data_IF_859889645382
#
_entry.id   IF_859889645382
#
_cell.length_a   1.000
_cell.length_b   1.000
_cell.length_c   1.000
_cell.angle_alpha   90.00
_cell.angle_beta   90.00
_cell.angle_gamma   90.00
#
_symmetry.space_group_name_H-M   'P 1'
#
loop_
_entity.id
_entity.type
_entity.pdbx_description
1 polymer ?
#
# COMPACT_ATOMS: atom_id res chain seq x y z
N UNK A 1 16.01 19.34 8.33
CA UNK A 1 15.57 18.24 7.93
C UNK A 1 16.40 17.14 8.33
N UNK A 2 16.65 16.63 8.84
CA UNK A 2 17.39 14.98 8.99
C UNK A 2 17.00 13.78 7.65
N UNK A 3 18.44 14.23 7.65
CA UNK A 3 18.43 12.70 6.16
C UNK A 3 18.87 11.51 6.74
N UNK A 4 18.72 10.94 6.75
CA UNK A 4 18.98 9.06 7.34
C UNK A 4 19.26 8.38 5.46
N UNK A 5 20.66 8.17 5.37
CA UNK A 5 21.55 7.61 4.90
C UNK A 5 21.40 5.88 4.94
N UNK A 6 21.00 5.30 3.94
CA UNK A 6 20.49 3.84 4.27
C UNK A 6 21.98 2.92 3.63
N UNK A 7 22.66 3.51 2.57
CA UNK A 7 24.09 2.99 2.20
C UNK A 7 23.52 1.66 0.75
N UNK A 8 22.33 0.86 1.14
CA UNK A 8 21.83 0.27 0.23
C UNK A 8 20.07 0.21 -0.23
N UNK A 9 19.76 -0.37 -1.00
CA UNK A 9 18.27 -0.40 -1.03
C UNK A 9 17.82 -2.20 -0.56
N UNK A 10 17.48 -1.47 1.00
CA UNK A 10 16.86 -2.39 1.66
C UNK A 10 14.86 -2.54 1.81
N UNK A 11 14.81 -2.02 0.64
CA UNK A 11 13.02 -1.70 0.21
C UNK A 11 12.62 -0.86 1.51
N UNK A 12 11.05 -0.78 0.68
CA UNK A 12 10.16 0.15 1.48
C UNK A 12 9.93 0.44 2.61
N UNK A 13 9.92 -1.24 2.97
CA UNK A 13 9.43 -1.46 4.41
C UNK A 13 9.98 -1.19 5.60
N UNK A 14 11.63 -1.25 5.18
CA UNK A 14 12.50 -0.79 6.07
C UNK A 14 13.24 -0.19 6.39
N UNK A 15 12.89 1.01 5.24
CA UNK A 15 13.50 2.48 4.82
C UNK A 15 12.13 2.95 5.82
N UNK A 16 10.46 2.81 5.61
CA UNK A 16 9.69 3.43 6.70
C UNK A 16 9.70 2.90 7.47
N UNK A 17 9.87 2.21 7.82
CA UNK A 17 10.18 1.55 9.73
C UNK A 17 11.66 2.01 10.02
N UNK A 18 12.29 2.32 9.60
CA UNK A 18 14.03 3.40 10.27
C UNK A 18 13.04 4.83 10.59
N UNK A 19 12.52 5.29 9.22
CA UNK A 19 12.05 6.29 9.81
C UNK A 19 10.99 6.67 10.68
N UNK A 20 10.26 6.03 10.82
CA UNK A 20 8.82 5.76 11.78
C UNK A 20 10.00 5.56 13.30
N UNK A 21 10.87 5.10 13.26
CA UNK A 21 11.46 4.16 14.42
C UNK A 21 12.45 5.96 15.02
N UNK A 22 12.77 6.25 14.01
CA UNK A 22 13.49 7.70 14.89
C UNK A 22 12.49 8.77 14.82
N UNK A 23 11.35 9.19 14.32
CA UNK A 23 10.18 9.89 14.73
C UNK A 23 9.68 9.55 15.97
N UNK A 24 9.00 8.15 16.46
CA UNK A 24 8.47 7.83 17.43
C UNK A 24 9.93 8.13 18.77
N UNK A 25 11.22 7.76 18.58
CA UNK A 25 12.03 8.18 19.46
C UNK A 25 11.81 9.58 19.89
N UNK A 26 11.79 10.42 18.58
CA UNK A 26 11.99 11.85 19.30
C UNK A 26 10.50 12.46 20.27
N UNK A 27 9.53 11.37 19.97
CA UNK A 27 8.69 11.99 21.17
C UNK A 27 7.11 12.12 19.99
N UNK A 28 7.05 11.57 18.89
CA UNK A 28 5.90 12.16 17.77
C UNK A 28 5.36 11.23 17.96
N UNK A 29 3.34 12.06 18.11
CA UNK A 29 2.26 11.46 18.57
C UNK A 29 1.84 10.98 16.76
N UNK A 30 2.23 11.97 15.80
CA UNK A 30 2.04 11.26 14.57
C UNK A 30 3.13 11.01 13.34
N UNK A 31 3.04 9.78 12.33
CA UNK A 31 4.08 10.17 11.56
C UNK A 31 3.26 9.98 10.28
N UNK A 32 3.88 11.34 9.30
CA UNK A 32 3.09 11.24 8.03
C UNK A 32 4.21 10.69 6.69
N UNK A 33 3.71 9.65 6.12
CA UNK A 33 4.03 9.03 5.32
C UNK A 33 3.81 9.53 3.69
N UNK A 34 5.49 9.76 2.88
CA UNK A 34 5.40 10.02 1.99
C UNK A 34 6.20 9.91 0.39
N UNK A 35 5.71 9.42 -0.53
CA UNK A 35 6.52 8.82 -1.10
C UNK A 35 7.03 10.56 -2.30
N UNK A 36 8.44 10.65 -2.90
CA UNK A 36 9.10 11.07 -3.24
C UNK A 36 8.31 11.97 -4.64
N UNK A 37 7.37 11.36 -5.27
CA UNK A 37 7.08 11.72 -6.10
C UNK A 37 5.16 12.41 -5.68
N UNK A 38 4.92 12.42 -5.15
CA UNK A 38 3.91 13.28 -4.40
C UNK A 38 3.99 14.73 -4.21
N UNK A 39 2.64 15.15 -5.14
CA UNK A 39 2.76 16.65 -5.03
C UNK A 39 1.64 16.76 -4.19
N UNK A 40 1.66 17.58 -2.86
CA UNK A 40 0.89 18.08 -1.87
C UNK A 40 0.06 19.39 -2.27
N UNK A 41 -1.14 19.86 -1.85
CA UNK A 41 -1.70 21.04 -1.81
C UNK A 41 -1.08 21.72 -0.87
N UNK A 42 -1.20 23.00 -1.14
CA UNK A 42 -0.62 24.05 0.27
C UNK A 42 -1.12 23.93 1.44
N UNK A 43 -2.36 23.53 1.46
CA UNK A 43 -3.07 23.35 2.73
C UNK A 43 -3.63 22.25 3.81
N UNK A 44 -2.58 21.50 2.73
CA UNK A 44 -2.51 19.77 2.68
C UNK A 44 -2.74 19.14 4.58
N UNK A 45 -1.43 19.69 5.32
CA UNK A 45 -1.55 19.88 6.68
C UNK A 45 -2.42 19.86 7.78
N UNK A 46 -2.92 21.05 7.13
CA UNK A 46 -3.90 21.81 7.91
C UNK A 46 -5.58 21.20 7.88
N UNK A 47 -5.55 20.80 6.87
CA UNK A 47 -6.79 19.95 6.17
C UNK A 47 -6.93 18.64 6.54
N UNK A 48 -5.79 18.28 6.47
CA UNK A 48 -5.53 16.39 7.20
C UNK A 48 -5.59 16.45 8.60
N UNK A 49 -5.17 17.59 9.39
CA UNK A 49 -5.44 17.97 10.84
C UNK A 49 -6.56 17.87 11.30
N UNK A 50 -7.69 18.68 10.92
CA UNK A 50 -8.74 18.81 10.80
C UNK A 50 -9.60 17.52 10.97
N UNK A 51 -9.42 16.99 9.58
CA UNK A 51 -9.97 15.42 9.18
C UNK A 51 -9.87 14.85 10.16
N UNK A 52 -8.69 14.88 11.06
CA UNK A 52 -8.27 14.05 12.39
C UNK A 52 -8.70 14.07 13.31
N UNK A 53 -9.24 15.80 13.65
CA UNK A 53 -10.05 16.08 14.88
C UNK A 53 -11.52 15.58 14.32
N UNK A 54 -11.80 15.62 13.18
CA UNK A 54 -13.39 14.71 13.17
C UNK A 54 -13.14 13.22 13.40
N UNK A 55 -12.21 12.61 12.94
CA UNK A 55 -11.97 11.58 13.21
C UNK A 55 -12.26 10.91 15.27
N UNK A 56 -11.38 11.92 15.29
CA UNK A 56 -11.19 11.98 17.19
C UNK A 56 -12.79 12.43 17.54
N UNK A 57 -13.53 12.73 16.90
CA UNK A 57 -14.89 13.56 17.35
C UNK A 57 -16.04 12.19 17.58
N UNK A 58 -15.81 11.58 16.38
CA UNK A 58 -16.52 9.73 16.18
C UNK A 58 -15.82 9.17 17.25
N UNK A 59 -15.08 9.22 18.11
CA UNK A 59 -14.64 8.07 18.74
C UNK A 59 -13.76 6.73 18.03
N UNK A 60 -13.27 7.37 17.23
CA UNK A 60 -12.67 6.41 16.01
C UNK A 60 -11.38 5.80 16.61
N UNK A 61 -10.94 4.77 16.78
CA UNK A 61 -9.58 4.01 16.78
C UNK A 61 -8.78 3.49 15.78
N UNK A 62 -7.99 5.00 15.38
CA UNK A 62 -7.40 5.45 13.73
C UNK A 62 -6.32 4.31 13.70
N UNK A 63 -6.12 3.47 13.04
CA UNK A 63 -5.18 2.96 11.94
C UNK A 63 -3.77 3.66 11.15
N UNK A 64 -5.21 4.73 10.42
CA UNK A 64 -4.17 5.81 9.59
C UNK A 64 -5.19 6.28 9.32
N UNK A 65 -5.36 7.59 8.69
CA UNK A 65 -5.72 8.69 8.10
C UNK A 65 -5.29 9.25 6.33
N UNK A 66 -5.81 8.54 5.71
CA UNK A 66 -5.06 8.93 3.90
C UNK A 66 -6.37 10.34 3.24
N UNK A 67 -5.14 11.08 2.32
CA UNK A 67 -6.18 11.61 1.43
C UNK A 67 -6.51 10.93 0.22
N UNK A 68 -7.76 11.33 -0.76
CA UNK A 68 -7.74 11.11 -1.64
C UNK A 68 -6.40 11.12 -2.38
N UNK A 69 -6.49 10.62 -3.61
CA UNK A 69 -5.59 10.93 -4.32
C UNK A 69 -5.90 10.86 -5.99
N UNK A 70 -5.09 11.60 -7.03
CA UNK A 70 -5.08 11.59 -8.28
C UNK A 70 -3.91 11.13 -9.05
N UNK A 71 -4.02 9.91 -9.77
CA UNK A 71 -3.53 9.82 -10.15
C UNK A 71 -2.89 10.46 -11.77
N UNK A 72 -1.55 10.96 -11.32
CA UNK A 72 -1.57 11.48 -12.93
C UNK A 72 -1.33 11.12 -14.41
N UNK A 73 -1.01 9.81 -14.50
CA UNK A 73 -1.07 8.43 -15.52
C UNK A 73 -1.96 8.65 -16.12
N UNK A 74 -3.33 8.12 -15.05
CA UNK A 74 -4.97 7.59 -15.41
C UNK A 74 -5.57 9.32 -15.81
N UNK A 75 -5.05 10.04 -14.88
CA UNK A 75 -5.69 11.43 -15.10
C UNK A 75 -7.32 11.65 -14.48
N UNK A 76 -7.39 10.81 -13.23
CA UNK A 76 -8.92 10.59 -12.40
C UNK A 76 -8.46 10.39 -10.80
N UNK A 77 -9.47 10.41 -10.19
CA UNK A 77 -9.16 10.11 -8.88
C UNK A 77 -9.52 9.16 -8.69
N UNK A 78 -8.23 7.78 -7.48
CA UNK A 78 -8.75 6.84 -7.41
C UNK A 78 -9.80 6.15 -6.61
N UNK A 79 -10.17 4.96 -6.75
CA UNK A 79 -11.16 4.69 -5.98
C UNK A 79 -10.49 3.50 -4.80
N UNK A 80 -11.09 4.11 -3.59
CA UNK A 80 -11.01 3.25 -2.39
C UNK A 80 -11.22 2.41 -2.57
N UNK A 81 -10.97 1.30 -1.54
CA UNK A 81 -12.06 -0.18 -1.31
C UNK A 81 -12.14 -0.30 -0.06
N UNK A 82 -13.35 -1.01 -0.10
CA UNK A 82 -13.74 -1.40 1.37
C UNK A 82 -13.78 -3.41 0.98
N UNK A 83 -13.73 -4.21 2.12
CA UNK A 83 -13.74 -5.45 1.77
C UNK A 83 -15.41 -5.17 2.74
N UNK A 84 -16.44 -6.04 1.96
CA UNK A 84 -17.38 -6.28 2.71
C UNK A 84 -18.09 -7.45 2.12
N UNK A 85 -18.45 -8.84 2.20
CA UNK A 85 -17.02 -9.74 2.49
C UNK A 85 -15.79 -9.44 1.36
N UNK A 86 -16.46 -9.44 0.45
CA UNK A 86 -15.76 -8.83 -1.31
C UNK A 86 -15.16 -7.43 -1.22
N UNK A 87 -14.06 -7.48 -2.41
CA UNK A 87 -13.47 -6.46 -2.36
C UNK A 87 -14.51 -4.97 -3.69
N UNK A 88 -14.78 -3.87 -3.00
CA UNK A 88 -15.54 -2.90 -3.70
C UNK A 88 -15.09 -1.57 -3.82
N UNK A 89 -15.14 -1.38 -4.71
CA UNK A 89 -14.25 0.17 -5.20
C UNK A 89 -15.52 1.13 -5.26
N UNK A 90 -15.31 2.59 -4.58
CA UNK A 90 -16.01 3.91 -4.64
C UNK A 90 -14.97 3.94 -4.68
N UNK A 91 -15.38 5.67 -5.38
CA UNK A 91 -15.23 6.99 -5.65
C UNK A 91 -15.09 7.60 -3.93
N UNK A 92 -13.97 8.84 -3.56
CA UNK A 92 -14.46 8.85 -2.34
C UNK A 92 -15.43 10.28 -2.98
N UNK A 93 -16.54 10.69 -2.48
CA UNK A 93 -17.11 11.80 -1.76
C UNK A 93 -16.42 12.81 -0.73
N UNK A 94 -16.56 14.37 -1.00
CA UNK A 94 -16.65 14.93 0.79
C UNK A 94 -16.52 14.41 1.49
N UNK A 95 -15.76 14.11 3.03
CA UNK A 95 -16.30 14.11 4.10
C UNK A 95 -15.47 12.72 4.25
N UNK A 96 -15.61 11.92 5.17
CA UNK A 96 -14.58 10.72 5.89
C UNK A 96 -15.59 9.45 5.42
N UNK A 97 -14.66 8.70 5.36
CA UNK A 97 -14.78 7.17 4.83
C UNK A 97 -14.18 6.06 5.16
N UNK A 98 -14.61 4.85 6.35
CA UNK A 98 -14.16 3.92 6.21
C UNK A 98 -13.46 2.75 4.83
N UNK A 99 -12.49 2.75 5.22
CA UNK A 99 -11.87 2.14 3.81
C UNK A 99 -10.71 0.89 4.53
N UNK A 100 -10.44 -0.35 3.57
CA UNK A 100 -10.01 -1.29 3.90
C UNK A 100 -8.11 -1.14 4.34
N UNK A 101 -7.76 -0.06 3.35
CA UNK A 101 -6.26 -0.04 3.57
C UNK A 101 -6.65 1.46 2.59
N UNK A 102 -5.17 2.18 2.77
CA UNK A 102 -4.52 3.24 2.16
C UNK A 102 -3.45 3.04 1.20
N UNK A 103 -2.91 3.76 0.72
CA UNK A 103 -1.44 3.87 0.35
C UNK A 103 -0.79 4.66 1.31
N UNK A 104 0.42 4.24 1.02
CA UNK A 104 1.25 5.51 2.14
C UNK A 104 1.42 6.54 2.08
N UNK A 105 1.29 7.05 0.47
CA UNK A 105 1.86 8.76 0.28
C UNK A 105 0.39 9.30 0.93
N UNK A 106 1.16 10.15 2.01
CA UNK A 106 -0.12 11.26 2.41
C UNK A 106 -1.01 10.87 3.90
N UNK A 107 -0.69 9.63 4.30
CA UNK A 107 -0.98 8.94 5.21
C UNK A 107 -0.71 8.84 6.19
N UNK A 108 -1.24 10.08 7.10
CA UNK A 108 -1.27 9.81 8.60
C UNK A 108 -1.16 9.08 9.33
N UNK A 109 -0.31 7.75 10.12
CA UNK A 109 -0.58 7.44 11.29
C UNK A 109 -0.20 7.61 12.83
N UNK A 110 -1.23 7.09 13.77
CA UNK A 110 -1.16 7.94 14.59
C UNK A 110 -0.09 7.39 15.73
N UNK A 111 0.80 7.29 16.47
CA UNK A 111 2.13 6.84 17.30
C UNK A 111 1.29 5.80 18.11
N UNK A 112 0.27 5.93 18.48
CA UNK A 112 0.16 4.65 19.50
C UNK A 112 -0.60 3.57 18.53
N UNK A 113 -1.19 3.77 17.27
CA UNK A 113 -1.17 2.67 16.19
C UNK A 113 -0.19 1.74 16.07
N UNK A 114 0.73 2.73 15.82
CA UNK A 114 2.02 2.32 14.80
C UNK A 114 3.14 1.24 16.44
N UNK A 115 2.67 1.67 18.01
CA UNK A 115 3.28 0.74 18.76
C UNK A 115 2.53 -0.56 19.09
N UNK A 116 1.23 -0.31 19.18
CA UNK A 116 0.44 -1.14 19.64
C UNK A 116 0.71 -2.58 18.73
N UNK A 117 0.30 -2.00 17.05
CA UNK A 117 0.05 -2.96 16.07
C UNK A 117 1.46 -3.27 15.49
N UNK A 118 2.61 -2.68 15.89
CA UNK A 118 4.26 -2.88 15.21
C UNK A 118 4.29 -2.57 13.88
N UNK A 119 5.32 -2.19 13.12
CA UNK A 119 5.55 -1.97 12.54
C UNK A 119 5.61 -2.68 10.96
N UNK A 120 5.85 -1.61 9.65
CA UNK A 120 5.92 -2.44 8.49
C UNK A 120 6.49 -3.75 8.53
N UNK A 121 5.61 -5.10 7.79
CA UNK A 121 6.57 -6.10 7.64
C UNK A 121 7.50 -5.64 6.93
N UNK A 122 9.01 -6.48 6.88
CA UNK A 122 10.27 -5.61 6.31
C UNK A 122 10.54 -6.67 5.52
N UNK A 123 9.67 -8.23 5.38
CA UNK A 123 10.21 -9.28 4.86
C UNK A 123 9.28 -8.88 3.01
N UNK A 124 8.24 -8.08 3.37
CA UNK A 124 7.86 -7.44 2.11
C UNK A 124 8.44 -7.13 1.15
N UNK A 125 9.61 -6.37 1.59
CA UNK A 125 10.34 -5.33 0.41
C UNK A 125 9.49 -4.21 0.48
N UNK A 126 8.95 -4.39 -0.76
CA UNK A 126 8.04 -3.76 -1.70
C UNK A 126 6.97 -4.33 -2.17
N UNK A 127 5.81 -3.33 -2.30
CA UNK A 127 4.18 -3.93 -2.54
C UNK A 127 3.54 -4.72 -1.37
N UNK A 128 2.30 -4.20 -1.08
CA UNK A 128 1.37 -4.61 -0.82
C UNK A 128 1.67 -4.49 1.28
N UNK A 129 3.08 -3.41 1.40
CA UNK A 129 3.25 -3.11 2.55
C UNK A 129 2.45 -2.32 3.27
N UNK A 130 2.08 -1.41 3.45
CA UNK A 130 1.01 -0.80 3.30
C UNK A 130 -0.94 -1.14 3.72
N UNK A 131 -1.11 -2.27 2.47
CA UNK A 131 -2.18 -2.68 2.65
C UNK A 131 -2.08 -4.01 4.03
N UNK A 132 -1.22 -4.60 4.20
CA UNK A 132 -0.76 -5.61 4.89
C UNK A 132 -1.05 -4.95 6.75
N UNK A 133 -0.49 -3.75 6.35
CA UNK A 133 -0.24 -3.19 7.69
C UNK A 133 -1.75 -2.54 8.32
N UNK A 134 -2.78 -2.10 7.48
CA UNK A 134 -3.96 -1.68 7.32
C UNK A 134 -5.03 -2.96 8.32
N UNK A 135 -4.90 -3.85 7.09
CA UNK A 135 -5.74 -4.86 7.76
C UNK A 135 -5.21 -5.62 8.88
N UNK A 136 -3.89 -6.01 8.77
CA UNK A 136 -2.82 -5.95 10.36
C UNK A 136 -3.71 -4.70 11.54
N UNK A 137 -3.56 -3.57 11.27
CA UNK A 137 -4.25 -3.00 12.27
C UNK A 137 -5.31 -3.14 12.74
N UNK A 138 -6.35 -3.55 11.50
CA UNK A 138 -8.01 -4.05 11.55
C UNK A 138 -8.17 -4.93 12.24
N UNK A 139 -7.39 -6.17 12.13
CA UNK A 139 -7.10 -7.68 12.96
C UNK A 139 -6.05 -7.99 13.20
N UNK A 140 -5.84 -8.25 14.60
CA UNK A 140 -7.28 -8.40 15.49
C UNK A 140 -6.84 -7.15 16.48
N UNK A 141 -6.59 -5.77 16.22
CA UNK A 141 -6.05 -4.48 16.70
C UNK A 141 -7.79 -3.65 17.18
N UNK A 142 -8.88 -4.12 15.94
CA UNK A 142 -9.75 -3.19 15.75
C UNK A 142 -9.81 -1.61 15.43
N UNK A 143 -8.62 -1.30 14.93
CA UNK A 143 -8.01 -0.10 14.47
C UNK A 143 -9.17 -0.11 13.01
N UNK A 144 -8.90 1.54 12.60
CA UNK A 144 -9.40 1.60 11.06
C UNK A 144 -8.61 2.67 10.38
N UNK A 145 -9.09 2.25 9.14
CA UNK A 145 -8.49 3.12 8.11
C UNK A 145 -9.18 3.93 7.70
N UNK A 146 -9.45 5.52 7.41
CA UNK A 146 -10.09 6.08 6.95
C UNK A 146 -9.46 7.18 6.19
N UNK A 147 -10.13 7.35 4.96
CA UNK A 147 -10.00 8.51 4.12
C UNK A 147 -10.56 9.49 3.93
N UNK A 148 -9.68 10.42 3.31
CA UNK A 148 -11.23 12.04 3.69
C UNK A 148 -11.18 11.97 1.97
N UNK A 149 -12.37 12.42 1.63
CA UNK A 149 -12.43 13.03 0.16
C UNK A 149 -12.49 14.70 0.19
N UNK A 150 -11.91 15.49 0.95
CA UNK A 150 -12.06 16.35 1.22
C UNK A 150 -10.53 17.07 0.67
N UNK A 151 -9.48 16.29 1.05
CA UNK A 151 -7.90 16.35 0.47
C UNK A 151 -7.50 15.69 -0.91
N UNK A 152 -6.85 16.13 -1.61
CA UNK A 152 -6.40 15.44 -3.24
C UNK A 152 -5.44 15.45 -3.04
N UNK A 153 -4.33 14.71 -3.14
CA UNK A 153 -2.86 14.57 -3.43
C UNK A 153 -2.64 14.15 -4.97
N UNK A 154 -1.77 15.08 -5.69
CA UNK A 154 -1.44 14.19 -6.60
C UNK A 154 -0.15 13.24 -6.54
N UNK A 155 -0.60 12.16 -6.96
CA UNK A 155 0.21 10.81 -6.95
C UNK A 155 0.57 9.71 -7.98
N UNK A 156 1.54 9.60 -8.83
CA UNK A 156 1.98 8.75 -10.31
C UNK A 156 2.01 7.66 -9.50
N UNK A 157 1.48 6.64 -10.20
CA UNK A 157 0.73 4.85 -10.30
C UNK A 157 1.94 4.08 -10.58
N UNK A 158 3.11 3.64 -10.81
CA UNK A 158 3.84 2.83 -11.61
C UNK A 158 5.06 3.34 -12.92
N UNK A 159 5.75 2.39 -13.70
CA UNK A 159 6.40 3.02 -14.28
C UNK A 159 5.91 3.76 -15.57
N UNK A 160 4.28 3.27 -15.94
CA UNK A 160 4.22 3.38 -17.62
C UNK A 160 2.89 2.44 -17.34
N UNK A 161 2.32 3.11 -18.18
CA UNK A 161 0.68 2.45 -18.78
C UNK A 161 0.08 1.49 -19.93
N UNK A 162 -0.45 0.18 -20.05
CA UNK A 162 -0.88 0.82 -21.23
C UNK A 162 -2.48 0.71 -21.68
N UNK A 163 -3.02 0.66 -22.48
CA UNK A 163 -4.71 0.61 -22.77
C UNK A 163 -5.08 -0.60 -23.12
N UNK A 164 -5.85 -1.68 -21.91
CA UNK A 164 -6.30 -2.56 -21.77
C UNK A 164 -7.94 -3.02 -22.05
N UNK A 165 -8.47 -3.04 -22.53
CA UNK A 165 -10.09 -3.21 -23.22
C UNK A 165 -10.67 -2.14 -22.49
N UNK A 166 -10.54 -0.45 -22.68
CA UNK A 166 -10.79 0.60 -22.51
C UNK A 166 -10.39 1.18 -21.55
N UNK A 167 -9.30 0.32 -20.25
CA UNK A 167 -8.80 0.37 -19.29
C UNK A 167 -7.22 0.88 -19.41
N UNK A 168 -6.90 1.50 -18.78
CA UNK A 168 -5.22 2.04 -18.62
C UNK A 168 -4.82 1.17 -17.32
N UNK A 169 -4.20 0.04 -17.56
CA UNK A 169 -2.68 -0.35 -16.38
C UNK A 169 -1.80 -0.35 -16.29
N UNK A 170 -1.55 0.09 -15.26
CA UNK A 170 0.30 0.23 -14.63
C UNK A 170 0.78 -0.95 -15.15
N UNK A 171 1.80 -0.17 -15.58
CA UNK A 171 2.87 -1.46 -16.02
C UNK A 171 3.80 -1.18 -14.96
N UNK A 172 4.94 -2.44 -14.47
CA UNK A 172 6.20 -2.34 -13.56
C UNK A 172 6.79 -2.92 -14.14
N UNK A 173 8.35 -2.97 -13.37
CA UNK A 173 9.74 -3.28 -13.77
C UNK A 173 9.03 -4.94 -13.54
N UNK A 174 9.92 -6.05 -14.34
CA UNK A 174 9.75 -7.45 -13.79
C UNK A 174 10.23 -7.61 -12.34
N UNK A 175 10.95 -7.08 -12.04
CA UNK A 175 11.27 -7.40 -10.21
C UNK A 175 10.05 -6.95 -9.50
N UNK A 176 9.57 -5.97 -10.22
CA UNK A 176 7.95 -5.70 -9.09
C UNK A 176 6.78 -6.52 -9.45
N UNK A 177 6.89 -6.96 -10.20
CA UNK A 177 5.76 -7.78 -10.22
C UNK A 177 6.28 -9.33 -10.05
N UNK A 178 7.25 -10.02 -9.55
CA UNK A 178 7.98 -11.01 -8.77
C UNK A 178 7.35 -10.48 -6.93
N UNK A 179 7.64 -9.10 -6.68
CA UNK A 179 7.41 -8.62 -5.24
C UNK A 179 6.05 -8.47 -5.22
N UNK A 180 5.01 -8.61 -6.27
CA UNK A 180 3.93 -8.23 -6.78
C UNK A 180 3.00 -9.92 -6.26
N UNK A 181 3.65 -10.34 -7.21
CA UNK A 181 2.77 -12.17 -7.23
C UNK A 181 3.89 -12.85 -5.42
N UNK A 182 4.57 -12.92 -5.43
CA UNK A 182 5.40 -13.27 -3.99
C UNK A 182 4.44 -12.76 -2.66
N UNK A 183 4.76 -11.64 -2.44
CA UNK A 183 3.71 -11.25 -1.82
C UNK A 183 2.21 -11.49 -1.42
N UNK A 184 1.73 -10.94 -2.46
CA UNK A 184 0.04 -11.80 -2.73
C UNK A 184 -0.38 -13.02 -2.30
N UNK A 185 0.58 -13.93 -3.02
CA UNK A 185 0.73 -15.46 -2.42
C UNK A 185 1.07 -15.87 -0.92
N UNK A 186 1.76 -15.13 -0.36
CA UNK A 186 2.83 -14.76 1.38
C UNK A 186 1.46 -14.45 2.10
N UNK A 187 0.78 -13.57 1.59
CA UNK A 187 -0.11 -13.11 2.49
C UNK A 187 -1.66 -13.62 2.85
N UNK A 188 -1.95 -14.33 0.92
CA UNK A 188 -2.85 -15.08 1.20
C UNK A 188 -3.16 -16.26 2.15
N UNK A 189 -1.75 -16.96 2.03
CA UNK A 189 -1.46 -18.61 3.05
C UNK A 189 -1.03 -18.45 4.13
N UNK A 190 -0.25 -17.19 4.34
CA UNK A 190 0.58 -17.44 5.60
C UNK A 190 0.20 -15.74 6.52
N UNK A 191 0.18 -15.16 6.01
CA UNK A 191 -0.45 -13.75 6.54
C UNK A 191 -2.01 -14.26 7.44
N UNK A 192 -2.43 -13.35 8.69
CA UNK A 192 -3.45 -13.65 9.35
C UNK A 192 -4.37 -12.05 9.30
N UNK A 193 -3.65 -11.55 8.60
CA UNK A 193 -3.88 -9.87 8.56
C UNK A 193 -4.99 -9.64 7.91
N UNK A 194 -5.26 -10.36 6.55
CA UNK A 194 -6.66 -10.14 5.53
C UNK A 194 -7.68 -11.72 6.46
N UNK A 195 -8.97 -11.01 5.81
CA UNK A 195 -10.23 -12.03 6.38
C UNK A 195 -9.85 -13.31 4.86
N UNK A 196 -10.56 -14.53 5.43
CA UNK A 196 -10.94 -15.42 4.87
C UNK A 196 -11.31 -15.08 3.03
N UNK A 197 -12.27 -14.12 2.66
CA UNK A 197 -12.51 -14.33 1.79
C UNK A 197 -11.48 -13.35 0.68
N UNK A 198 -10.78 -12.20 1.66
CA UNK A 198 -10.11 -11.27 1.09
C UNK A 198 -8.57 -12.19 0.80
N UNK A 199 -8.37 -13.25 1.66
CA UNK A 199 -6.88 -14.31 1.50
C UNK A 199 -7.52 -14.82 -0.06
N UNK A 200 -8.42 -15.84 -0.27
CA UNK A 200 -9.05 -16.09 -1.33
C UNK A 200 -9.03 -15.14 -2.75
N UNK A 201 -9.54 -14.12 -2.82
CA UNK A 201 -9.42 -13.19 -3.40
C UNK A 201 -8.04 -12.88 -3.92
N UNK A 202 -7.33 -12.54 -2.94
CA UNK A 202 -5.27 -12.30 -3.32
C UNK A 202 -5.08 -13.12 -4.01
N UNK A 203 -5.25 -15.07 -3.67
CA UNK A 203 -4.87 -15.36 -4.37
C UNK A 203 -4.94 -15.64 -5.56
N UNK A 204 -6.33 -15.62 -6.06
CA UNK A 204 -6.91 -15.75 -7.06
C UNK A 204 -6.24 -14.49 -7.93
N UNK A 205 -5.61 -13.44 -7.28
CA UNK A 205 -5.17 -12.37 -7.95
C UNK A 205 -3.90 -12.64 -8.33
N UNK A 206 -3.12 -12.92 -7.63
CA UNK A 206 -1.78 -13.91 -8.14
C UNK A 206 -1.67 -14.73 -9.04
N UNK A 207 -2.53 -15.64 -9.06
CA UNK A 207 -2.64 -16.48 -10.48
C UNK A 207 -2.59 -16.15 -11.51
N UNK A 208 -3.69 -15.11 -11.42
CA UNK A 208 -3.67 -13.88 -13.09
C UNK A 208 -2.96 -13.03 -13.02
N UNK A 209 -2.47 -12.70 -12.14
CA UNK A 209 -1.16 -11.49 -12.15
C UNK A 209 0.08 -12.88 -12.99
N UNK A 210 0.41 -13.89 -12.86
CA UNK A 210 1.05 -14.72 -13.13
C UNK A 210 1.26 -14.73 -14.66
N UNK A 211 -0.11 -15.18 -15.49
CA UNK A 211 -0.32 -15.19 -16.68
C UNK A 211 -0.43 -14.23 -17.50
N UNK A 212 -1.12 -12.68 -16.93
CA UNK A 212 -2.02 -11.45 -17.27
C UNK A 212 -0.71 -10.75 -17.41
N UNK A 213 0.56 -10.46 -16.76
CA UNK A 213 1.43 -9.59 -16.81
C UNK A 213 2.32 -9.42 -17.66
N UNK A 214 3.01 -11.45 -17.98
CA UNK A 214 3.65 -11.33 -19.51
C UNK A 214 3.20 -11.15 -20.47
N UNK A 215 1.47 -11.09 -20.45
CA UNK A 215 0.86 -10.93 -21.91
C UNK A 215 0.60 -9.70 -22.19
N UNK A 216 0.29 -8.74 -21.20
CA UNK A 216 0.21 -7.72 -21.39
C UNK A 216 1.52 -6.64 -21.87
N UNK A 217 2.46 -6.57 -21.01
CA UNK A 217 3.64 -5.99 -21.22
C UNK A 217 4.10 -5.76 -22.78
N UNK A 218 4.56 -5.08 -23.07
CA UNK A 218 4.93 -4.39 -24.52
C UNK A 218 6.38 -5.24 -24.67
N UNK A 219 6.98 -4.92 -23.82
CA UNK A 219 8.69 -5.60 -23.66
C UNK A 219 9.00 -6.65 -22.85
N UNK A 220 9.87 -7.20 -22.84
CA UNK A 220 10.43 -8.28 -22.03
C UNK A 220 9.51 -9.57 -21.24
N UNK A 221 8.86 -9.98 -22.23
CA UNK A 221 7.72 -10.64 -21.68
C UNK A 221 7.89 -12.26 -21.38
N UNK A 222 9.52 -12.65 -21.59
CA UNK A 222 10.02 -13.45 -20.98
C UNK A 222 10.67 -13.56 -19.95
N UNK A 223 10.93 -12.17 -19.23
CA UNK A 223 11.80 -12.03 -18.38
C UNK A 223 10.47 -11.31 -17.13
N UNK A 224 9.15 -10.95 -17.66
CA UNK A 224 8.24 -11.05 -16.65
C UNK A 224 7.78 -12.11 -16.58
N UNK A 225 7.70 -13.15 -17.45
CA UNK A 225 6.82 -14.71 -17.35
C UNK A 225 7.73 -15.72 -16.06
N UNK A 226 9.17 -15.17 -15.95
CA UNK A 226 10.43 -15.79 -14.99
C UNK A 226 9.95 -15.22 -13.79
N UNK A 227 9.67 -13.48 -14.00
CA UNK A 227 9.88 -12.85 -12.61
C UNK A 227 8.41 -13.54 -11.95
N UNK A 228 7.50 -13.54 -12.76
CA UNK A 228 6.20 -13.61 -11.86
C UNK A 228 5.52 -15.58 -11.47
N UNK A 229 6.44 -16.39 -12.07
CA UNK A 229 6.56 -17.67 -11.82
C UNK A 229 7.77 -18.10 -10.65
N UNK A 230 8.40 -17.35 -10.74
CA UNK A 230 9.46 -16.94 -9.44
C UNK A 230 8.86 -16.25 -7.86
N UNK A 231 7.91 -15.53 -8.31
CA UNK A 231 7.17 -14.70 -7.59
C UNK A 231 6.07 -15.86 -6.45
N UNK A 232 5.42 -16.65 -7.60
CA UNK A 232 4.42 -17.93 -7.08
C UNK A 232 5.30 -18.93 -6.15
N UNK A 233 6.26 -19.21 -7.20
CA UNK A 233 6.97 -20.15 -6.21
C UNK A 233 7.69 -19.92 -4.86
N UNK A 234 8.30 -18.82 -4.98
CA UNK A 234 8.94 -18.14 -3.59
C UNK A 234 8.22 -17.98 -2.59
N UNK A 235 6.60 -17.67 -2.69
CA UNK A 235 5.67 -17.40 -2.39
C UNK A 235 4.78 -18.66 -1.70
N UNK A 236 5.14 -19.87 -2.38
CA UNK A 236 4.27 -21.27 -2.03
C UNK A 236 5.05 -21.49 -0.89
N UNK A 237 6.85 -21.36 -0.78
CA UNK A 237 7.54 -21.62 -0.08
C UNK A 237 8.18 -20.61 1.31
N UNK A 238 6.96 -19.57 1.26
CA UNK A 238 7.40 -18.73 2.13
C UNK A 238 8.37 -18.22 2.25
N UNK A 239 9.52 -17.90 0.88
CA UNK A 239 11.01 -17.05 0.99
C UNK A 239 10.53 -15.81 1.07
N UNK A 240 10.93 -15.20 1.45
CA UNK A 240 10.81 -13.75 1.90
C UNK A 240 12.07 -12.68 1.73
N UNK A 241 11.59 -11.86 1.46
CA UNK A 241 12.88 -10.66 2.03
C UNK A 241 13.08 -10.21 0.29
N UNK A 242 14.79 -9.43 0.79
CA UNK A 242 15.30 -9.33 -0.62
C UNK A 242 15.51 -10.00 -1.69
N UNK A 243 15.42 -9.94 -3.12
CA UNK A 243 15.41 -10.60 -4.10
C UNK A 243 16.41 -10.94 -5.23
N UNK A 244 17.93 -11.11 -5.09
CA UNK A 244 19.01 -10.91 -5.67
C UNK A 244 18.49 -11.30 -6.71
N UNK A 245 18.33 -10.51 -8.06
CA UNK A 245 18.07 -11.07 -9.34
C UNK A 245 19.38 -11.42 -9.89
N UNK A 246 20.30 -12.47 -9.64
CA UNK A 246 21.30 -12.84 -10.88
C UNK A 246 21.14 -13.15 -11.84
#
# INVERSE_FOLDING_TARGET
VQCITLGDNLGIATAQNIGIRQALSQGADLVWLSDQDTIYPVNFLTDMLKALGACQAQGLRLAGLAPSYFDTHKGTVQAFVRHTPFTQFFTPQPGLHQVSHAIASGTLLPANALREVGLMQENLFIDWVDLEWCWRAKNPYGYQTVCTGDVVIEHTMGDGSVQLVGKKVSIRSPLRHYYMVRNAVHIALYSRSATVPIRFEIFAKALAWTLVFPLITPTHKSQHLRATLNGLWDGLRNRMGQKNLA
#
